data_IF_357178188788
#
_entry.id   IF_357178188788
#
_cell.length_a   1.000
_cell.length_b   1.000
_cell.length_c   1.000
_cell.angle_alpha   90.00
_cell.angle_beta   90.00
_cell.angle_gamma   90.00
#
_symmetry.space_group_name_H-M   'P 1'
#
loop_
_entity.id
_entity.type
_entity.pdbx_description
1 polymer ?
#
# COMPACT_ATOMS: atom_id res chain seq x y z
N UNK A 1 5.92 5.15 -20.48
CA UNK A 1 5.39 3.94 -20.27
C UNK A 1 3.97 3.69 -20.83
N UNK A 2 3.97 3.10 -21.80
CA UNK A 2 1.79 2.91 -22.17
C UNK A 2 1.32 2.06 -21.20
N UNK A 3 0.19 2.81 -20.67
CA UNK A 3 -0.66 1.47 -19.97
C UNK A 3 -1.16 0.51 -20.51
N UNK A 4 -1.15 -0.25 -21.99
CA UNK A 4 -0.70 -1.29 -23.09
C UNK A 4 0.69 -2.01 -21.79
N UNK A 5 1.76 -1.66 -21.41
CA UNK A 5 2.61 -2.80 -20.45
C UNK A 5 2.31 -3.02 -18.98
N UNK A 6 1.21 -2.27 -18.54
CA UNK A 6 0.83 -2.60 -17.24
C UNK A 6 0.45 -3.92 -17.64
N UNK A 7 0.72 -5.13 -16.26
CA UNK A 7 -0.05 -5.94 -16.03
C UNK A 7 -1.69 -5.85 -15.58
N UNK A 8 -2.42 -5.99 -15.72
CA UNK A 8 -4.00 -6.25 -15.27
C UNK A 8 -4.57 -5.61 -14.02
N UNK A 9 -3.64 -6.22 -12.87
CA UNK A 9 -3.48 -5.75 -11.73
C UNK A 9 -3.00 -4.08 -11.27
N UNK A 10 -1.94 -3.99 -12.30
CA UNK A 10 -1.68 -2.65 -11.73
C UNK A 10 -2.07 -1.35 -12.89
N UNK A 11 -3.16 -1.73 -13.96
CA UNK A 11 -3.83 -0.91 -14.93
C UNK A 11 -4.97 -0.46 -13.51
N UNK A 12 -5.19 -2.12 -12.99
CA UNK A 12 -7.25 -1.88 -11.95
C UNK A 12 -6.36 -0.46 -10.73
N UNK A 13 -4.88 -0.85 -9.85
CA UNK A 13 -4.88 0.03 -9.38
C UNK A 13 -4.49 1.45 -9.79
N UNK A 14 -4.05 1.69 -10.50
CA UNK A 14 -3.92 3.14 -11.40
C UNK A 14 -5.51 3.66 -11.41
N UNK A 15 -6.05 2.78 -12.16
CA UNK A 15 -7.58 3.65 -12.35
C UNK A 15 -8.02 3.26 -10.47
N UNK A 16 -8.09 3.46 -10.08
CA UNK A 16 -8.91 3.36 -8.79
C UNK A 16 -8.12 4.53 -8.33
N UNK A 17 -6.68 5.37 -8.15
CA UNK A 17 -5.93 5.89 -7.56
C UNK A 17 -6.80 7.25 -8.89
N UNK A 18 -6.74 7.47 -9.94
CA UNK A 18 -6.80 8.27 -10.84
C UNK A 18 -8.38 8.95 -10.53
N UNK A 19 -9.09 7.74 -9.88
CA UNK A 19 -10.63 7.86 -10.32
C UNK A 19 -10.70 8.73 -8.74
N UNK A 20 -9.89 8.47 -7.73
CA UNK A 20 -9.79 9.18 -6.36
C UNK A 20 -9.60 10.55 -6.50
N UNK A 21 -8.68 11.06 -7.69
CA UNK A 21 -8.17 12.03 -8.01
C UNK A 21 -8.57 13.39 -8.59
N UNK A 22 -9.95 12.58 -9.77
CA UNK A 22 -11.01 13.38 -10.53
C UNK A 22 -11.63 14.02 -9.41
N UNK A 23 -11.98 13.61 -8.53
CA UNK A 23 -12.95 14.28 -7.16
C UNK A 23 -12.28 15.61 -7.00
N UNK A 24 -10.84 16.18 -6.87
CA UNK A 24 -10.03 17.00 -6.27
C UNK A 24 -9.53 17.76 -7.32
N UNK A 25 -9.38 17.75 -8.86
CA UNK A 25 -9.01 17.94 -9.60
C UNK A 25 -10.15 17.78 -11.24
N UNK A 26 -10.85 18.61 -11.26
CA UNK A 26 -11.92 18.50 -12.68
C UNK A 26 -10.97 18.69 -13.57
N UNK A 27 -10.07 19.48 -13.43
CA UNK A 27 -9.04 19.73 -14.83
C UNK A 27 -8.45 18.65 -15.30
N UNK A 28 -8.48 17.12 -14.81
CA UNK A 28 -8.30 15.87 -14.87
C UNK A 28 -8.75 15.97 -16.13
N UNK A 29 -10.14 15.78 -15.63
CA UNK A 29 -11.37 15.53 -16.85
C UNK A 29 -11.61 15.78 -17.83
N UNK A 30 -11.13 17.34 -18.16
CA UNK A 30 -10.97 18.18 -19.15
C UNK A 30 -10.31 17.72 -20.23
N UNK A 31 -8.65 17.45 -19.73
CA UNK A 31 -7.56 17.07 -20.76
C UNK A 31 -7.99 15.66 -20.90
N UNK A 32 -8.44 15.14 -20.19
CA UNK A 32 -9.03 13.68 -20.56
C UNK A 32 -9.64 13.71 -21.81
N UNK A 33 -10.68 14.31 -21.92
CA UNK A 33 -11.65 15.14 -23.23
C UNK A 33 -10.81 15.29 -24.28
N UNK A 34 -10.03 16.16 -24.10
CA UNK A 34 -8.63 16.82 -25.20
C UNK A 34 -8.26 15.45 -25.53
N UNK A 35 -7.59 14.83 -24.82
CA UNK A 35 -6.95 13.47 -25.18
C UNK A 35 -7.72 13.06 -26.47
N UNK A 36 -9.03 12.55 -25.65
CA UNK A 36 -9.67 11.72 -26.98
C UNK A 36 -9.83 12.12 -28.02
N UNK A 37 -10.01 13.58 -27.83
CA UNK A 37 -9.99 14.37 -29.29
C UNK A 37 -8.95 14.03 -30.22
N UNK A 38 -7.88 14.05 -29.67
CA UNK A 38 -6.51 13.90 -30.42
C UNK A 38 -6.20 12.18 -30.92
N UNK A 39 -6.90 11.47 -29.67
CA UNK A 39 -6.72 10.17 -30.55
C UNK A 39 -7.69 9.96 -31.53
N UNK A 40 -8.54 10.12 -31.57
CA UNK A 40 -9.54 10.02 -32.55
C UNK A 40 -9.07 10.74 -34.28
N UNK A 41 -8.30 11.98 -33.71
CA UNK A 41 -7.39 12.10 -35.03
C UNK A 41 -6.26 11.85 -35.44
N UNK A 42 -6.04 10.52 -34.92
CA UNK A 42 -5.19 9.23 -35.18
C UNK A 42 -5.84 8.09 -36.04
N UNK A 43 -5.60 7.63 -37.21
CA UNK A 43 -5.80 6.85 -38.08
C UNK A 43 -6.16 5.38 -37.83
N UNK A 44 -5.38 5.04 -36.73
CA UNK A 44 -5.05 3.44 -36.26
C UNK A 44 -5.63 3.67 -34.48
N UNK A 45 -6.85 4.41 -34.37
CA UNK A 45 -7.24 4.99 -33.30
C UNK A 45 -8.80 4.26 -33.25
N UNK A 46 -9.03 3.56 -32.23
CA UNK A 46 -10.28 2.80 -31.84
C UNK A 46 -11.07 4.19 -31.89
N UNK A 47 -11.97 4.91 -32.32
CA UNK A 47 -12.66 5.31 -32.08
C UNK A 47 -14.02 5.27 -31.45
N UNK A 48 -14.90 4.01 -31.53
CA UNK A 48 -15.93 3.31 -30.61
C UNK A 48 -14.92 3.08 -28.75
N UNK A 49 -13.93 2.97 -28.59
CA UNK A 49 -13.42 3.28 -27.24
C UNK A 49 -13.24 4.45 -27.12
N UNK A 50 -12.95 5.41 -27.94
CA UNK A 50 -12.84 6.77 -27.66
C UNK A 50 -14.30 7.20 -27.11
N UNK A 51 -15.42 7.24 -28.22
CA UNK A 51 -16.54 7.32 -27.98
C UNK A 51 -17.00 6.88 -26.19
N UNK A 52 -17.08 5.69 -25.93
CA UNK A 52 -17.32 4.97 -24.87
C UNK A 52 -16.39 5.69 -23.74
N UNK A 53 -15.05 5.92 -23.65
CA UNK A 53 -14.34 6.80 -22.81
C UNK A 53 -15.08 8.04 -22.53
N UNK A 54 -15.39 8.49 -23.44
CA UNK A 54 -16.23 10.10 -23.66
C UNK A 54 -17.42 10.51 -22.41
N UNK A 55 -18.77 9.04 -23.18
CA UNK A 55 -19.39 9.04 -22.50
C UNK A 55 -19.19 8.66 -20.80
N UNK A 56 -18.23 8.00 -20.56
CA UNK A 56 -18.00 7.48 -18.67
C UNK A 56 -17.35 8.74 -18.44
N UNK A 57 -16.68 9.65 -19.12
CA UNK A 57 -16.42 10.66 -18.21
C UNK A 57 -17.22 11.78 -18.09
N UNK A 58 -18.43 12.05 -18.56
CA UNK A 58 -20.05 12.61 -18.65
C UNK A 58 -20.41 12.11 -17.46
N UNK A 59 -20.24 11.04 -16.97
CA UNK A 59 -20.80 9.74 -15.68
C UNK A 59 -20.39 10.79 -14.22
N UNK A 60 -21.56 10.40 -13.32
CA UNK A 60 -20.79 10.56 -11.95
C UNK A 60 -19.45 9.76 -11.15
N UNK A 61 -18.73 9.98 -10.68
CA UNK A 61 -17.79 9.20 -10.47
C UNK A 61 -18.00 7.78 -9.78
N UNK A 62 -18.89 7.99 -9.05
CA UNK A 62 -19.34 6.66 -8.61
C UNK A 62 -19.98 5.66 -9.50
N UNK A 63 -20.42 6.18 -10.92
CA UNK A 63 -21.18 5.29 -11.78
C UNK A 63 -19.77 5.38 -12.94
N UNK A 64 -18.86 5.87 -13.28
CA UNK A 64 -17.61 5.45 -14.29
C UNK A 64 -16.71 4.48 -13.65
N UNK A 65 -16.77 4.81 -11.80
CA UNK A 65 -15.97 3.37 -11.32
C UNK A 65 -16.58 2.12 -11.28
N UNK A 66 -17.90 2.40 -10.96
CA UNK A 66 -18.75 1.37 -11.01
C UNK A 66 -18.63 0.19 -12.75
N UNK A 67 -17.74 0.90 -13.72
CA UNK A 67 -17.56 -0.07 -14.97
C UNK A 67 -16.28 0.03 -15.28
N UNK A 68 -15.42 1.39 -14.95
CA UNK A 68 -14.07 1.36 -15.44
C UNK A 68 -13.14 0.19 -14.13
N UNK A 69 -13.84 -0.29 -13.17
CA UNK A 69 -12.70 -0.63 -11.88
C UNK A 69 -13.75 -2.40 -11.82
N UNK A 70 -14.78 -2.38 -12.88
CA UNK A 70 -15.12 -4.29 -13.21
C UNK A 70 -13.88 -4.81 -13.64
N UNK A 71 -14.21 -5.91 -12.70
CA UNK A 71 -13.47 -7.32 -13.43
C UNK A 71 -13.59 -8.29 -14.40
N UNK A 72 -13.72 -7.77 -15.19
CA UNK A 72 -14.45 -7.75 -16.87
C UNK A 72 -13.87 -7.68 -17.41
N UNK A 73 -13.50 -8.76 -18.94
CA UNK A 73 -13.19 -8.52 -20.00
C UNK A 73 -13.06 -7.18 -20.69
N UNK A 74 -14.10 -6.63 -20.60
CA UNK A 74 -14.36 -5.65 -21.13
C UNK A 74 -14.02 -4.05 -20.38
N UNK A 75 -14.27 -3.99 -18.96
CA UNK A 75 -13.26 -3.32 -18.11
C UNK A 75 -11.80 -3.16 -18.21
N UNK A 76 -11.24 -4.16 -18.79
CA UNK A 76 -9.69 -4.74 -19.22
C UNK A 76 -9.54 -3.48 -20.48
N UNK A 77 -10.38 -4.10 -21.46
CA UNK A 77 -10.53 -3.31 -22.43
C UNK A 77 -10.31 -1.89 -22.73
N UNK A 78 -11.12 -1.29 -21.18
CA UNK A 78 -10.96 0.29 -20.93
C UNK A 78 -9.62 0.68 -20.43
N UNK A 79 -9.20 0.31 -18.93
CA UNK A 79 -8.39 0.49 -19.08
C UNK A 79 -7.20 0.39 -19.71
N UNK A 80 -6.86 -0.61 -20.76
CA UNK A 80 -5.76 -0.86 -21.50
C UNK A 80 -5.59 0.45 -22.49
N UNK A 81 -7.29 0.95 -22.91
CA UNK A 81 -7.61 2.30 -23.86
C UNK A 81 -7.57 3.15 -23.10
N UNK A 82 -6.85 3.63 -22.07
CA UNK A 82 -7.73 5.23 -20.81
C UNK A 82 -7.16 6.37 -21.50
N UNK A 83 -7.63 7.14 -21.47
CA UNK A 83 -7.03 8.59 -21.87
C UNK A 83 -6.08 9.11 -20.80
N UNK A 84 -6.52 8.41 -19.52
CA UNK A 84 -5.45 8.96 -18.13
C UNK A 84 -4.03 9.07 -18.58
N UNK A 85 -3.75 8.06 -19.25
CA UNK A 85 -2.07 7.79 -19.29
C UNK A 85 -1.67 9.60 -19.80
N UNK A 86 -1.62 9.76 -20.75
CA UNK A 86 -1.21 11.23 -21.47
C UNK A 86 -1.62 12.82 -21.07
N UNK A 87 -2.83 12.41 -20.60
CA UNK A 87 -3.83 13.58 -19.89
C UNK A 87 -3.41 13.93 -18.64
N UNK A 88 -2.65 13.28 -18.20
CA UNK A 88 -1.52 13.37 -16.75
C UNK A 88 -0.58 13.86 -16.92
N UNK A 89 -0.42 15.21 -16.33
CA UNK A 89 1.10 15.91 -16.04
C UNK A 89 1.75 15.11 -15.32
N UNK A 90 3.17 15.41 -15.32
CA UNK A 90 4.41 14.74 -14.83
C UNK A 90 4.27 14.69 -13.26
N UNK A 91 3.98 15.48 -12.50
CA UNK A 91 3.30 15.87 -11.50
C UNK A 91 2.37 14.91 -10.78
N UNK A 92 1.49 15.43 -11.83
CA UNK A 92 -0.44 14.22 -10.78
C UNK A 92 0.42 12.73 -11.30
N UNK A 93 1.31 12.70 -12.25
CA UNK A 93 1.68 11.35 -12.68
C UNK A 93 2.26 10.37 -11.44
N UNK A 94 3.35 11.36 -10.70
CA UNK A 94 4.12 11.09 -10.08
C UNK A 94 3.42 11.16 -8.66
N UNK A 95 2.21 12.29 -8.82
CA UNK A 95 1.21 11.61 -7.19
C UNK A 95 0.26 10.53 -6.94
N UNK A 96 -0.02 10.09 -8.36
CA UNK A 96 -0.71 9.34 -8.30
C UNK A 96 -0.08 7.33 -7.88
N UNK A 97 1.38 7.59 -8.36
CA UNK A 97 2.54 6.54 -8.08
C UNK A 97 2.75 6.45 -6.24
N UNK A 98 2.63 7.63 -6.16
CA UNK A 98 2.99 8.06 -4.62
C UNK A 98 1.97 7.52 -3.94
N UNK A 99 0.39 7.36 -4.78
CA UNK A 99 -0.58 7.46 -3.70
C UNK A 99 -0.84 5.71 -3.56
N UNK A 100 -0.28 5.07 -4.91
CA UNK A 100 -0.50 3.88 -5.24
C UNK A 100 0.24 3.15 -3.93
N UNK A 101 1.67 3.77 -3.99
CA UNK A 101 2.64 3.07 -3.32
C UNK A 101 2.49 3.10 -1.97
N UNK A 102 1.71 4.15 -1.09
CA UNK A 102 0.94 4.15 -0.07
C UNK A 102 -0.17 3.48 0.51
N UNK A 103 -0.91 3.33 -0.09
CA UNK A 103 -1.87 2.25 -0.20
C UNK A 103 -0.91 0.73 0.21
N UNK A 104 -0.46 0.66 -1.01
CA UNK A 104 -0.15 -1.04 -0.98
C UNK A 104 0.95 -1.16 0.46
N UNK A 105 1.94 -0.25 0.93
CA UNK A 105 2.84 0.30 1.91
C UNK A 105 1.60 -0.31 2.98
N UNK A 106 0.97 0.08 3.65
CA UNK A 106 -0.54 0.59 4.51
C UNK A 106 -1.03 -1.07 4.50
N UNK A 107 -1.63 -1.84 3.37
CA UNK A 107 -1.32 -3.12 3.04
C UNK A 107 -0.74 -3.87 3.94
N UNK A 108 0.92 -4.05 3.78
CA UNK A 108 2.00 -4.59 4.31
C UNK A 108 1.87 -3.85 5.81
N UNK A 109 1.84 -3.24 6.33
CA UNK A 109 1.88 -2.51 7.64
C UNK A 109 0.15 -3.21 8.25
N UNK A 110 -1.18 -2.91 7.75
CA UNK A 110 -2.15 -3.71 8.36
C UNK A 110 -1.69 -5.17 8.44
N UNK A 111 -1.23 -6.04 7.36
CA UNK A 111 -1.37 -7.42 7.11
C UNK A 111 0.15 -7.84 8.36
N UNK A 112 1.23 -6.76 8.77
CA UNK A 112 2.23 -6.99 9.49
C UNK A 112 2.29 -6.98 11.26
N UNK A 113 0.29 -5.87 11.46
CA UNK A 113 0.02 -5.68 12.78
C UNK A 113 -0.87 -6.93 13.24
N UNK A 114 -1.98 -7.28 11.70
CA UNK A 114 -2.68 -8.35 12.18
C UNK A 114 -1.98 -9.76 12.91
N UNK A 115 -0.64 -10.08 11.74
CA UNK A 115 -0.05 -11.18 12.27
C UNK A 115 0.56 -11.01 13.28
N UNK A 116 1.04 -10.33 13.66
CA UNK A 116 2.06 -10.08 15.13
C UNK A 116 0.90 -9.85 16.34
N UNK A 117 -0.01 -9.68 15.98
CA UNK A 117 -1.60 -9.28 16.96
C UNK A 117 -1.30 -8.24 17.88
N UNK A 118 -0.94 -7.14 17.02
CA UNK A 118 -0.69 -5.76 18.15
C UNK A 118 -1.64 -5.19 17.15
N UNK A 119 -2.35 -5.02 19.01
CA UNK A 119 -3.37 -4.44 19.42
C UNK A 119 -3.15 -2.68 19.01
N UNK A 120 -4.59 -2.38 18.63
CA UNK A 120 -4.36 -0.80 18.25
C UNK A 120 -3.64 0.32 19.34
N UNK A 121 -3.68 -0.22 20.74
CA UNK A 121 -2.77 0.81 21.94
C UNK A 121 -1.50 0.14 21.36
N UNK A 122 -1.31 -1.09 20.94
CA UNK A 122 0.30 -1.09 20.48
C UNK A 122 0.80 0.00 19.46
N UNK A 123 0.05 -0.40 18.29
CA UNK A 123 -0.06 0.33 17.17
C UNK A 123 0.57 1.38 17.35
N UNK A 124 -0.38 2.22 18.06
CA UNK A 124 -0.35 4.02 18.70
C UNK A 124 0.67 3.83 19.73
N UNK A 125 1.33 2.92 20.63
CA UNK A 125 2.73 3.24 20.92
C UNK A 125 3.36 3.66 20.68
N UNK A 126 4.09 2.54 19.47
CA UNK A 126 4.56 2.04 18.89
C UNK A 126 4.97 3.29 17.70
N UNK A 127 4.22 3.23 16.82
CA UNK A 127 4.22 4.27 15.96
C UNK A 127 3.75 6.38 16.08
N UNK A 128 3.44 5.83 17.45
CA UNK A 128 2.84 7.70 17.74
C UNK A 128 1.57 8.11 17.10
N UNK A 129 1.06 7.15 16.45
CA UNK A 129 -0.38 7.75 15.96
C UNK A 129 -0.94 7.29 16.87
N UNK A 130 -2.66 8.32 16.67
CA UNK A 130 -3.35 8.55 17.48
C UNK A 130 -4.48 7.27 17.15
N UNK A 131 -5.49 6.50 18.47
CA UNK A 131 -6.03 4.96 17.76
C UNK A 131 -7.18 5.62 17.14
N UNK A 132 -7.18 6.76 17.39
CA UNK A 132 -8.78 7.06 16.34
C UNK A 132 -7.98 7.02 15.12
N UNK A 133 -7.08 7.49 14.67
CA UNK A 133 -6.25 7.41 12.87
C UNK A 133 -6.36 5.96 12.46
N UNK A 134 -5.71 5.43 13.28
CA UNK A 134 -5.41 4.06 13.11
C UNK A 134 -6.62 3.60 12.98
N UNK A 135 -8.16 3.92 13.84
CA UNK A 135 -8.83 3.18 13.34
C UNK A 135 -9.47 3.28 11.81
N UNK A 136 -9.31 4.83 11.73
CA UNK A 136 -9.92 5.10 10.46
C UNK A 136 -8.77 3.95 9.02
N UNK A 137 -7.51 4.67 9.21
CA UNK A 137 -7.11 3.42 8.68
C UNK A 137 -7.26 2.19 8.44
N UNK A 138 -7.49 1.48 9.02
CA UNK A 138 -8.28 0.08 8.57
C UNK A 138 -9.16 -0.13 7.66
N UNK A 139 -9.99 0.77 7.20
CA UNK A 139 -10.91 0.96 6.56
C UNK A 139 -10.46 1.96 5.33
N UNK A 140 -9.65 2.75 5.40
CA UNK A 140 -9.37 3.71 4.56
C UNK A 140 -7.93 3.84 4.67
N UNK A 141 -6.76 4.11 3.30
CA UNK A 141 -5.66 3.97 3.44
C UNK A 141 -5.58 5.62 3.80
N UNK A 142 -4.45 6.47 4.75
CA UNK A 142 -4.48 8.11 5.03
C UNK A 142 -3.91 8.71 3.92
N UNK A 143 -4.23 10.04 3.47
CA UNK A 143 -3.85 10.43 1.96
C UNK A 143 -1.96 11.23 2.10
N UNK A 144 -1.52 11.13 3.44
CA UNK A 144 -0.05 11.56 3.29
C UNK A 144 0.03 11.02 4.77
N UNK A 145 1.02 10.48 5.07
CA UNK A 145 1.88 10.13 6.40
C UNK A 145 2.97 11.12 6.55
N UNK A 146 3.21 11.61 7.74
CA UNK A 146 4.74 12.42 7.49
C UNK A 146 5.91 11.51 7.51
N UNK A 147 7.09 11.77 7.73
CA UNK A 147 8.36 11.04 7.58
C UNK A 147 8.78 10.49 8.86
N UNK A 148 8.22 10.75 10.12
CA UNK A 148 8.64 10.17 11.58
C UNK A 148 7.27 9.17 11.67
N UNK A 149 6.23 9.11 11.43
CA UNK A 149 5.59 8.62 11.73
C UNK A 149 5.64 7.14 10.28
N UNK A 150 5.81 7.41 9.10
CA UNK A 150 6.39 6.44 7.97
C UNK A 150 7.71 5.80 8.39
N UNK A 151 8.67 6.01 8.90
CA UNK A 151 9.54 5.86 9.42
C UNK A 151 9.41 4.34 10.87
N UNK A 152 8.39 4.73 11.35
CA UNK A 152 7.47 3.97 12.23
C UNK A 152 7.11 2.79 11.84
N UNK A 153 6.24 2.90 11.18
CA UNK A 153 5.65 1.84 10.41
C UNK A 153 6.86 1.14 9.75
N UNK A 154 7.49 1.63 9.02
CA UNK A 154 8.54 0.52 8.23
C UNK A 154 9.16 -0.38 9.74
N UNK A 155 9.84 0.23 10.71
CA UNK A 155 9.99 -0.45 11.63
C UNK A 155 9.01 -1.51 11.81
N UNK A 156 7.73 -1.62 12.05
CA UNK A 156 6.97 -2.64 12.07
C UNK A 156 6.98 -3.30 10.62
N UNK A 157 6.95 -3.14 9.36
CA UNK A 157 6.87 -3.90 8.36
C UNK A 157 8.07 -5.17 8.66
N UNK A 158 9.49 -4.06 8.50
CA UNK A 158 10.80 -4.76 8.87
C UNK A 158 10.75 -5.54 9.66
N UNK A 159 10.13 -5.65 10.82
CA UNK A 159 9.98 -6.58 11.80
C UNK A 159 9.58 -7.96 12.08
N UNK A 160 8.27 -7.66 11.26
CA UNK A 160 7.09 -8.93 10.85
C UNK A 160 8.22 -9.48 9.94
N UNK A 161 8.75 -9.09 8.98
CA UNK A 161 9.26 -9.49 7.60
C UNK A 161 10.55 -10.27 8.20
N UNK A 162 11.63 -9.83 9.02
CA UNK A 162 12.83 -10.67 9.52
C UNK A 162 11.96 -11.80 10.89
N UNK A 163 11.30 -11.41 11.57
CA UNK A 163 10.37 -12.59 12.21
C UNK A 163 10.17 -13.83 11.43
N UNK A 164 8.77 -13.58 10.16
CA UNK A 164 8.58 -14.32 9.05
C UNK A 164 10.01 -15.55 8.61
N UNK A 165 10.48 -14.82 8.46
CA UNK A 165 12.18 -15.60 8.36
C UNK A 165 12.51 -16.22 8.45
N UNK A 166 12.71 -15.96 10.12
CA UNK A 166 13.08 -16.58 11.36
C UNK A 166 12.57 -17.93 12.10
N UNK A 167 11.23 -17.52 12.38
CA UNK A 167 9.88 -18.31 12.61
C UNK A 167 8.81 -18.00 11.64
N UNK A 168 8.83 -18.94 11.03
CA UNK A 168 7.21 -18.95 9.88
C UNK A 168 5.96 -19.46 10.28
N UNK A 169 6.29 -19.77 11.62
CA UNK A 169 5.27 -20.26 13.02
C UNK A 169 4.81 -18.63 13.01
N UNK A 170 3.18 -18.38 12.99
CA UNK A 170 2.64 -17.07 13.52
C UNK A 170 2.66 -17.20 15.10
N UNK A 171 2.33 -18.43 15.78
CA UNK A 171 1.97 -18.16 17.15
C UNK A 171 3.20 -17.88 18.07
N UNK A 172 4.47 -18.53 17.34
CA UNK A 172 5.88 -18.54 17.55
C UNK A 172 6.04 -16.95 18.16
N UNK A 173 6.18 -16.49 16.63
CA UNK A 173 6.12 -15.06 16.65
C UNK A 173 5.57 -13.91 17.91
N UNK A 174 4.19 -14.48 17.50
CA UNK A 174 3.68 -13.75 18.26
C UNK A 174 3.78 -13.94 20.41
N UNK A 175 4.09 -14.91 20.23
CA UNK A 175 4.59 -15.17 21.58
C UNK A 175 5.84 -14.53 22.02
N UNK A 176 7.00 -14.85 21.28
CA UNK A 176 8.44 -14.31 21.19
C UNK A 176 7.95 -12.68 21.47
N UNK A 177 7.11 -11.70 21.11
CA UNK A 177 6.81 -10.53 21.32
C UNK A 177 6.52 -10.08 22.66
N UNK A 178 5.79 -10.87 23.63
CA UNK A 178 5.09 -10.93 24.49
C UNK A 178 5.85 -11.67 25.79
N UNK A 179 6.96 -12.38 25.62
CA UNK A 179 7.39 -13.23 26.06
C UNK A 179 8.85 -11.92 26.32
N UNK A 180 9.38 -12.63 28.37
CA UNK A 180 10.24 -11.60 28.35
C UNK A 180 11.69 -11.84 27.90
N UNK A 181 12.37 -11.04 26.93
CA UNK A 181 13.57 -11.77 26.38
C UNK A 181 14.37 -11.76 27.00
N UNK A 182 15.49 -12.94 27.74
CA UNK A 182 16.82 -13.11 28.14
C UNK A 182 17.51 -12.34 27.90
N UNK A 183 17.67 -11.33 26.50
CA UNK A 183 18.40 -10.79 26.09
C UNK A 183 18.68 -9.38 26.78
N UNK A 184 17.00 -8.67 26.54
CA UNK A 184 16.58 -7.27 26.73
C UNK A 184 16.03 -6.98 28.28
N UNK A 185 15.79 -8.24 28.82
CA UNK A 185 15.21 -8.41 30.25
C UNK A 185 14.11 -6.95 30.44
N UNK A 186 13.50 -7.74 28.60
CA UNK A 186 12.03 -6.85 28.74
C UNK A 186 11.34 -7.59 27.45
N UNK A 187 10.06 -7.43 27.00
CA UNK A 187 9.32 -7.83 25.97
C UNK A 187 9.69 -7.38 25.31
N UNK A 188 9.85 -8.10 23.86
CA UNK A 188 10.47 -7.36 22.75
C UNK A 188 8.96 -6.06 22.03
N UNK A 189 7.69 -6.48 22.87
CA UNK A 189 6.79 -5.68 22.30
C UNK A 189 7.04 -4.43 23.17
N UNK A 190 7.22 -4.81 24.84
CA UNK A 190 7.61 -3.40 25.46
C UNK A 190 8.68 -2.33 24.37
N UNK A 191 9.78 -2.91 24.46
CA UNK A 191 10.84 -2.23 23.48
C UNK A 191 10.53 -1.14 22.35
N UNK A 192 9.73 -2.03 21.46
CA UNK A 192 9.02 -1.47 20.22
C UNK A 192 8.05 -0.17 21.12
N UNK A 193 7.15 -0.32 21.68
CA UNK A 193 6.66 1.18 22.31
C UNK A 193 7.39 2.25 22.95
N UNK A 194 8.65 1.70 23.28
CA UNK A 194 9.32 2.95 23.95
C UNK A 194 10.45 2.87 23.18
N UNK A 195 10.21 3.11 21.58
CA UNK A 195 11.00 3.20 20.46
C UNK A 195 12.47 3.00 20.57
N UNK A 196 12.37 1.41 21.29
CA UNK A 196 13.88 1.02 20.61
C UNK A 196 13.72 -0.37 20.02
N UNK A 197 12.98 0.26 19.07
CA UNK A 197 12.48 -0.61 18.16
C UNK A 197 13.93 -0.99 16.74
N UNK A 198 14.46 -0.22 16.72
CA UNK A 198 16.01 -0.16 15.86
C UNK A 198 16.80 -0.93 16.87
N UNK A 199 17.23 -1.48 17.92
CA UNK A 199 17.78 -2.34 18.83
C UNK A 199 17.11 -3.67 18.91
N UNK A 200 16.36 -3.90 18.67
CA UNK A 200 14.89 -4.99 18.55
C UNK A 200 15.59 -5.76 16.84
N UNK A 201 15.57 -4.68 16.22
CA UNK A 201 15.78 -5.18 15.25
C UNK A 201 17.37 -5.57 14.63
N UNK A 202 18.22 -5.06 14.85
CA UNK A 202 19.90 -4.97 14.57
C UNK A 202 20.23 -6.20 15.90
N UNK A 203 19.06 -6.62 17.06
CA UNK A 203 19.59 -8.35 17.03
C UNK A 203 19.28 -9.02 16.76
N UNK A 204 18.48 -9.06 15.96
CA UNK A 204 17.65 -10.16 14.95
C UNK A 204 18.31 -9.96 13.61
N UNK A 205 18.67 -9.03 13.37
CA UNK A 205 19.48 -9.15 12.22
C UNK A 205 21.26 -9.57 12.51
N UNK A 206 21.73 -9.58 13.86
CA UNK A 206 22.65 -10.33 14.07
C UNK A 206 22.57 -12.02 14.56
N UNK A 207 21.53 -12.32 14.65
CA UNK A 207 20.62 -13.72 14.82
C UNK A 207 20.79 -14.37 13.08
N UNK A 208 20.72 -13.60 12.44
CA UNK A 208 20.34 -14.02 11.05
C UNK A 208 21.40 -14.06 10.49
N UNK A 209 22.39 -13.38 10.81
CA UNK A 209 23.74 -13.12 9.89
C UNK A 209 25.00 -14.13 10.66
N UNK A 210 24.60 -14.94 11.69
CA UNK A 210 25.06 -16.24 12.00
C UNK A 210 24.17 -17.33 11.58
N UNK A 211 24.68 -18.06 10.66
CA UNK A 211 23.67 -19.22 9.74
C UNK A 211 23.30 -19.88 11.37
N UNK A 212 21.99 -20.08 11.50
CA UNK A 212 21.42 -20.22 12.61
C UNK A 212 20.44 -21.06 12.57
N UNK A 213 20.77 -22.84 13.19
CA UNK A 213 19.67 -23.62 13.54
C UNK A 213 18.90 -23.11 14.51
N UNK A 214 17.70 -23.77 15.06
CA UNK A 214 16.66 -23.61 15.85
C UNK A 214 17.06 -23.15 17.38
N UNK A 215 18.70 -23.75 17.63
CA UNK A 215 19.25 -23.64 18.75
C UNK A 215 19.78 -22.02 19.08
N UNK A 216 19.63 -21.31 18.01
CA UNK A 216 20.31 -20.53 18.57
C UNK A 216 19.32 -18.62 18.08
N UNK A 217 17.90 -19.20 18.09
CA UNK A 217 16.99 -18.09 18.42
C UNK A 217 17.24 -17.93 20.21
N UNK A 218 16.60 -16.82 20.63
CA UNK A 218 16.36 -16.67 22.12
C UNK A 218 15.35 -18.15 22.29
N UNK A 219 15.89 -18.81 23.52
CA UNK A 219 15.16 -20.44 23.72
C UNK A 219 13.28 -19.60 23.87
N UNK A 220 12.86 -20.29 22.70
CA UNK A 220 11.44 -19.82 22.74
C UNK A 220 11.23 -21.18 23.96
N UNK A 221 10.30 -20.63 24.64
CA UNK A 221 9.34 -21.21 26.17
C UNK A 221 8.54 -22.43 25.58
N UNK A 222 9.23 -23.63 26.25
CA UNK A 222 8.52 -24.83 25.62
C UNK A 222 6.57 -24.77 26.03
#
# INVERSE_FOLDING_TARGET
MVLSQLTEQKALVFHRAVLGLLEQHPNVRARALDQLEHLRADTDSNNELCDRWAALLDLPIDEMAGVVLADTPDGGLLRANSPFTDALTPGERNSIWRRIGLVQFMGYYLDAAADLALELSDQAAITGIAIEELTIWQSRAPLEIDKEHLQRLKLVVALHKTLVELAPDRDVRRRWLREESATFKATPLTLLSEGKAGDVLDNLAGSTKLTLGPDNLPRMGN
#
